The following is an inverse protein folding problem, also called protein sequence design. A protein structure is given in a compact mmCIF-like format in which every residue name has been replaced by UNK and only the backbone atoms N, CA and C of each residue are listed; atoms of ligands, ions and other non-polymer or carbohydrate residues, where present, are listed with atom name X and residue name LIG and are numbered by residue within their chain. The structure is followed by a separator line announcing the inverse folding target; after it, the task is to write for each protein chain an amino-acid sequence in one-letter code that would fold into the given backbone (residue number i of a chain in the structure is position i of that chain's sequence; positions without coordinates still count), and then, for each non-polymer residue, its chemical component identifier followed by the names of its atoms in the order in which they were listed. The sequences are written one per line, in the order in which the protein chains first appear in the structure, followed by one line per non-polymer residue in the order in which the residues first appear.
data_IF_295862009594
#
_entry.id   IF_295862009594
#
_cell.length_a   1.000
_cell.length_b   1.000
_cell.length_c   1.000
_cell.angle_alpha   90.00
_cell.angle_beta   90.00
_cell.angle_gamma   90.00
#
_symmetry.space_group_name_H-M   'P 1'
#
loop_
_entity.id
_entity.type
_entity.pdbx_description
1 polymer ?
#
# COMPACT_ATOMS: atom_id res chain seq x y z
N UNK A 1 -6.97 25.02 19.52
CA UNK A 1 -6.54 23.27 19.18
C UNK A 1 -6.47 22.71 18.14
N UNK A 2 -5.02 22.36 18.61
CA UNK A 2 -4.06 21.95 17.08
C UNK A 2 -3.81 20.53 16.48
N UNK A 3 -4.94 20.11 17.22
CA UNK A 3 -4.82 18.66 16.75
C UNK A 3 -4.98 17.93 15.19
N UNK A 4 -5.56 18.80 14.36
CA UNK A 4 -5.83 18.83 13.31
C UNK A 4 -4.95 19.34 12.24
N UNK A 5 -3.99 20.00 12.96
CA UNK A 5 -3.04 21.13 12.00
C UNK A 5 -2.25 19.74 10.99
N UNK A 6 -1.63 18.88 11.50
CA UNK A 6 -0.83 17.77 10.65
C UNK A 6 -1.64 17.02 9.92
N UNK A 7 -2.73 16.95 10.13
CA UNK A 7 -3.69 16.19 9.09
C UNK A 7 -4.23 17.22 7.88
N UNK A 8 -4.16 18.17 8.51
CA UNK A 8 -4.35 19.49 7.21
C UNK A 8 -3.45 19.34 6.57
N UNK A 9 -2.04 19.86 6.87
CA UNK A 9 -0.96 20.21 5.93
C UNK A 9 -0.89 18.86 5.03
N UNK A 10 -0.92 17.35 5.73
CA UNK A 10 -1.27 16.36 4.93
C UNK A 10 -1.87 16.42 4.02
N UNK A 11 -3.55 16.86 4.24
CA UNK A 11 -4.37 16.64 2.70
C UNK A 11 -3.87 17.93 2.21
N UNK A 12 -3.51 18.79 2.12
CA UNK A 12 -2.85 19.95 1.46
C UNK A 12 -1.94 19.38 0.83
N UNK A 13 -0.54 18.77 1.29
CA UNK A 13 0.02 17.86 0.64
C UNK A 13 -0.05 16.90 -0.36
N UNK A 14 -0.93 16.28 -0.32
CA UNK A 14 -1.85 15.67 -1.21
C UNK A 14 -2.39 15.96 -2.26
N UNK A 15 -3.14 17.24 -1.93
CA UNK A 15 -3.76 17.68 -3.20
C UNK A 15 -2.78 18.61 -4.21
N UNK A 16 -1.70 18.90 -4.04
CA UNK A 16 -0.49 19.77 -4.09
C UNK A 16 0.07 18.50 -5.19
N UNK A 17 0.12 17.39 -4.37
CA UNK A 17 0.94 16.06 -4.84
C UNK A 17 0.22 15.55 -6.25
N UNK A 18 -1.16 16.05 -6.54
CA UNK A 18 -2.18 15.29 -6.87
C UNK A 18 -2.22 14.00 -6.67
N UNK A 19 -2.07 13.66 -5.44
CA UNK A 19 -2.30 12.51 -4.73
C UNK A 19 -3.39 12.42 -4.21
N UNK A 20 -3.70 10.99 -4.11
CA UNK A 20 -5.22 10.98 -3.16
C UNK A 20 -5.46 9.23 -2.80
N UNK A 21 -6.26 9.59 -1.61
CA UNK A 21 -6.99 8.26 -1.20
C UNK A 21 -7.85 7.32 -1.76
N UNK A 22 -7.29 6.90 -3.04
CA UNK A 22 -7.88 5.86 -3.73
C UNK A 22 -8.99 5.09 -2.87
N UNK A 23 -8.96 4.18 -1.98
CA UNK A 23 -10.34 3.47 -1.16
C UNK A 23 -10.89 4.27 -0.52
N UNK A 24 -11.14 5.60 -0.17
CA UNK A 24 -11.87 6.75 0.71
C UNK A 24 -12.87 7.43 -1.06
N UNK A 25 -12.32 7.62 -2.21
CA UNK A 25 -12.88 7.87 -3.25
C UNK A 25 -13.44 6.63 -4.12
N UNK A 26 -13.81 5.24 -3.80
CA UNK A 26 -14.22 4.30 -4.04
C UNK A 26 -15.38 3.98 -2.96
N UNK A 27 -15.38 4.47 -1.88
CA UNK A 27 -16.15 3.87 -0.66
C UNK A 27 -16.17 5.19 0.35
N UNK A 28 -16.85 6.42 -0.37
CA UNK A 28 -16.82 8.05 0.46
C UNK A 28 -17.39 7.52 1.87
N UNK A 29 -18.29 6.64 1.90
CA UNK A 29 -19.08 6.29 3.68
C UNK A 29 -18.88 5.38 4.17
N UNK A 30 -18.05 4.60 3.35
CA UNK A 30 -17.45 2.96 4.10
C UNK A 30 -16.72 3.39 5.51
N UNK A 31 -17.25 3.04 6.79
CA UNK A 31 -16.46 3.20 7.66
C UNK A 31 -15.66 1.50 8.11
N UNK A 32 -14.84 1.09 7.03
CA UNK A 32 -13.70 0.21 7.12
C UNK A 32 -12.95 0.49 7.67
N UNK A 33 -11.96 -0.65 8.60
CA UNK A 33 -10.83 -0.02 9.28
C UNK A 33 -9.67 -1.12 9.44
N UNK A 34 -8.37 -0.88 9.47
CA UNK A 34 -7.24 -1.58 9.07
C UNK A 34 -6.29 -1.79 10.41
N UNK A 35 -7.01 -1.45 11.63
CA UNK A 35 -6.35 -1.76 12.39
C UNK A 35 -7.26 -1.40 13.98
N UNK A 36 -6.48 -2.44 14.53
CA UNK A 36 -7.26 -2.61 16.67
C UNK A 36 -6.58 -1.93 17.52
N UNK A 37 -6.93 -1.15 18.11
CA UNK A 37 -5.92 -0.96 19.51
C UNK A 37 -6.59 -1.35 20.34
N UNK A 38 -6.05 -2.05 20.90
CA UNK A 38 -6.51 -2.80 22.16
C UNK A 38 -7.03 -1.73 23.47
N UNK A 39 -6.12 -0.74 23.47
CA UNK A 39 -6.85 0.37 24.50
C UNK A 39 -6.63 1.91 23.96
N UNK A 40 -8.18 2.26 23.59
CA UNK A 40 -8.82 2.30 24.20
C UNK A 40 -9.93 1.26 23.46
N UNK A 41 -9.55 0.41 22.83
CA UNK A 41 -10.38 -0.50 22.08
C UNK A 41 -11.00 0.11 20.89
N UNK A 42 -10.61 0.74 20.05
CA UNK A 42 -11.02 1.13 19.35
C UNK A 42 -9.96 0.71 17.52
N UNK A 43 -11.19 1.13 16.63
CA UNK A 43 -10.92 0.43 14.75
C UNK A 43 -10.31 1.72 14.50
N UNK A 44 -9.10 1.71 13.78
CA UNK A 44 -8.80 3.20 13.47
C UNK A 44 -8.59 2.17 11.81
N UNK A 45 -8.33 3.65 10.67
CA UNK A 45 -7.55 3.14 9.63
C UNK A 45 -6.49 3.81 9.59
N UNK A 46 -5.95 3.42 9.69
CA UNK A 46 -4.29 3.95 9.43
C UNK A 46 -3.18 3.76 8.24
N UNK A 47 -3.70 2.39 7.32
CA UNK A 47 -3.12 2.25 6.14
C UNK A 47 -3.76 2.88 5.17
N UNK A 48 -2.85 3.31 3.87
CA UNK A 48 -3.56 4.64 3.08
C UNK A 48 -3.27 3.78 1.95
N UNK A 49 -4.12 3.17 0.30
CA UNK A 49 -3.75 3.01 -0.88
C UNK A 49 -3.75 4.88 -1.33
N UNK A 50 -2.39 5.51 -1.61
CA UNK A 50 -2.25 6.22 -2.10
C UNK A 50 -2.36 6.25 -3.88
N UNK A 51 -3.19 6.93 -4.46
CA UNK A 51 -2.46 7.27 -6.12
C UNK A 51 -2.90 8.36 -6.70
N UNK A 52 -2.47 8.86 -7.83
CA UNK A 52 -2.50 10.06 -8.69
C UNK A 52 -4.23 10.28 -9.05
N UNK A 53 -4.87 11.07 -8.56
CA UNK A 53 -5.82 11.29 -9.11
C UNK A 53 -6.94 10.68 -10.52
N UNK A 54 -5.80 10.88 -11.49
CA UNK A 54 -6.75 10.79 -12.34
C UNK A 54 -6.03 9.13 -12.86
N UNK A 55 -5.22 9.10 -12.76
CA UNK A 55 -4.60 7.71 -13.72
C UNK A 55 -4.71 6.92 -12.78
N UNK A 56 -4.84 6.47 -11.03
CA UNK A 56 -5.03 5.99 -9.99
C UNK A 56 -6.28 5.30 -9.61
N UNK A 57 -7.44 6.41 -9.98
CA UNK A 57 -8.54 5.74 -9.89
C UNK A 57 -9.33 5.16 -11.32
N UNK A 58 -8.79 5.38 -12.94
CA UNK A 58 -9.21 4.96 -13.65
C UNK A 58 -8.66 3.45 -13.73
N UNK A 59 -7.05 3.32 -13.28
CA UNK A 59 -6.31 1.75 -13.00
C UNK A 59 -7.21 0.65 -12.24
N UNK A 60 -8.03 0.88 -11.38
CA UNK A 60 -8.67 0.40 -10.26
C UNK A 60 -10.12 0.14 -10.46
N UNK A 61 -10.30 -1.26 -10.58
CA UNK A 61 -11.81 -1.99 -10.56
C UNK A 61 -12.55 -1.85 -9.19
N UNK A 62 -12.12 -2.11 -8.41
CA UNK A 62 -12.53 -2.76 -6.79
C UNK A 62 -11.54 -2.68 -5.95
N UNK A 63 -11.71 -2.26 -4.81
CA UNK A 63 -10.90 -1.72 -3.82
C UNK A 63 -11.49 -2.56 -2.25
N UNK A 64 -10.90 -3.51 -1.80
CA UNK A 64 -11.40 -4.31 -0.12
C UNK A 64 -10.45 -4.52 0.62
N UNK A 65 -10.94 -4.44 1.78
CA UNK A 65 -10.32 -4.86 3.03
C UNK A 65 -10.48 -6.36 3.68
N UNK A 66 -9.61 -6.69 3.72
CA UNK A 66 -9.56 -8.33 3.83
C UNK A 66 -8.84 -8.35 5.09
N UNK A 67 -10.14 -9.40 6.17
CA UNK A 67 -9.04 -9.52 7.34
C UNK A 67 -7.32 -10.55 6.88
N UNK A 68 -6.84 -10.59 7.49
CA UNK A 68 -5.57 -11.57 7.93
C UNK A 68 -5.47 -12.07 9.18
N UNK A 69 -4.88 -13.38 9.46
CA UNK A 69 -4.85 -13.97 10.52
C UNK A 69 -3.06 -13.65 10.77
N UNK A 70 -2.14 -12.92 9.61
CA UNK A 70 -0.80 -13.09 9.91
C UNK A 70 -0.28 -12.13 10.08
N UNK A 71 -1.01 -10.82 10.79
CA UNK A 71 -1.17 -9.34 11.28
C UNK A 71 -2.05 -8.93 12.07
N UNK A 72 -2.04 -8.42 12.78
CA UNK A 72 -3.01 -6.99 13.85
C UNK A 72 -3.54 -6.51 12.52
N UNK A 73 -2.65 -5.97 11.55
CA UNK A 73 -3.45 -5.27 10.11
C UNK A 73 -4.47 -6.20 9.30
N UNK A 74 -5.60 -5.60 9.03
CA UNK A 74 -5.84 -5.81 7.56
C UNK A 74 -5.27 -5.32 6.40
N UNK A 75 -5.51 -6.73 5.69
CA UNK A 75 -4.71 -6.79 3.92
C UNK A 75 -5.72 -5.58 3.54
N UNK A 76 -5.03 -4.48 2.69
CA UNK A 76 -5.96 -3.95 2.23
C UNK A 76 -5.56 -4.45 0.40
N UNK A 77 -6.06 -4.77 -0.62
CA UNK A 77 -6.33 -5.30 -1.81
C UNK A 77 -6.66 -4.22 -3.09
N UNK A 78 -6.27 -4.01 -4.05
CA UNK A 78 -6.97 -3.36 -5.41
C UNK A 78 -6.79 -4.22 -6.36
N UNK A 79 -8.03 -4.61 -7.14
CA UNK A 79 -8.08 -5.25 -8.42
C UNK A 79 -7.87 -4.12 -9.81
N UNK A 80 -6.72 -4.20 -10.09
CA UNK A 80 -6.44 -2.81 -11.47
C UNK A 80 -7.70 -3.57 -12.72
N UNK A 81 -8.13 -2.69 -13.60
CA UNK A 81 -8.55 -2.96 -14.63
C UNK A 81 -7.23 -2.98 -15.67
N UNK A 82 -7.65 -4.34 -16.33
CA UNK A 82 -6.97 -5.08 -16.98
C UNK A 82 -6.74 -4.47 -18.99
N UNK A 83 -6.90 -3.24 -18.51
CA UNK A 83 -7.53 -2.50 -20.28
C UNK A 83 -5.73 -2.48 -21.17
N UNK A 84 -4.87 -3.42 -20.67
CA UNK A 84 -3.38 -3.35 -21.41
C UNK A 84 -3.67 -4.81 -21.46
N UNK A 85 -3.38 -5.41 -22.82
CA UNK A 85 -2.27 -6.06 -23.27
C UNK A 85 -0.85 -6.12 -22.67
N UNK A 86 -0.78 -6.17 -21.30
CA UNK A 86 0.42 -6.42 -21.16
C UNK A 86 1.73 -7.73 -21.69
N UNK A 87 1.91 -7.95 -22.62
CA UNK A 87 3.02 -8.60 -23.22
C UNK A 87 3.42 -9.27 -22.22
N UNK A 88 3.80 -10.14 -21.72
CA UNK A 88 3.99 -11.09 -20.58
C UNK A 88 6.19 -10.69 -20.40
N UNK A 89 5.55 -9.07 -19.56
CA UNK A 89 7.12 -9.48 -18.72
C UNK A 89 7.04 -9.71 -17.54
N UNK A 90 7.46 -11.29 -17.89
CA UNK A 90 8.46 -11.88 -16.87
C UNK A 90 9.29 -10.86 -16.38
N UNK A 91 8.59 -10.87 -14.75
CA UNK A 91 9.26 -10.19 -13.69
C UNK A 91 10.55 -10.73 -13.72
N UNK A 92 11.70 -10.65 -14.35
CA UNK A 92 12.91 -11.47 -14.20
C UNK A 92 13.42 -10.34 -12.88
N UNK A 93 13.54 -10.57 -11.62
CA UNK A 93 14.20 -9.60 -11.14
C UNK A 93 15.46 -10.76 -11.01
N UNK A 94 16.72 -10.61 -11.82
CA UNK A 94 17.66 -10.41 -12.00
C UNK A 94 18.64 -10.43 -10.72
N UNK A 95 19.13 -10.96 -10.18
CA UNK A 95 19.67 -10.50 -8.97
C UNK A 95 21.09 -10.21 -9.53
N UNK A 96 21.61 -9.26 -9.22
CA UNK A 96 22.72 -8.64 -9.31
C UNK A 96 24.17 -9.88 -9.38
N UNK A 97 24.39 -10.31 -10.88
CA UNK A 97 26.03 -11.07 -10.64
C UNK A 97 26.83 -10.84 -9.50
N UNK A 98 27.20 -9.76 -9.81
CA UNK A 98 28.24 -9.21 -8.95
C UNK A 98 27.97 -9.31 -7.32
N UNK A 99 26.58 -9.03 -7.03
CA UNK A 99 26.41 -9.20 -5.40
C UNK A 99 26.39 -10.64 -5.28
N UNK A 100 26.07 -11.44 -5.60
CA UNK A 100 26.54 -13.39 -5.86
C UNK A 100 27.95 -13.84 -5.82
N UNK A 101 29.05 -12.83 -6.78
CA UNK A 101 29.99 -12.90 -6.40
C UNK A 101 30.61 -12.69 -5.13
N UNK A 102 30.02 -11.83 -4.76
CA UNK A 102 30.49 -11.18 -3.15
C UNK A 102 30.97 -12.92 -2.17
N UNK A 103 31.84 -12.79 -1.51
CA UNK A 103 32.34 -13.89 -0.55
C UNK A 103 31.68 -13.86 0.39
N UNK A 104 31.42 -12.31 1.40
CA UNK A 104 31.05 -12.24 2.30
C UNK A 104 29.75 -12.12 2.24
N UNK A 105 28.67 -12.14 1.23
CA UNK A 105 27.24 -12.05 0.94
C UNK A 105 27.16 -13.52 0.91
N UNK A 106 28.19 -14.56 0.40
CA UNK A 106 28.14 -15.98 0.07
C UNK A 106 27.93 -16.15 1.44
N UNK A 107 28.55 -15.97 2.26
CA UNK A 107 28.88 -16.54 3.48
C UNK A 107 27.66 -16.34 4.45
N UNK A 108 26.90 -14.98 4.36
CA UNK A 108 25.95 -14.63 5.52
C UNK A 108 24.20 -15.38 4.54
N UNK A 109 24.52 -15.65 3.51
CA UNK A 109 23.49 -16.71 2.81
C UNK A 109 23.68 -18.16 3.15
N UNK A 110 24.86 -18.48 3.62
CA UNK A 110 24.97 -20.08 3.66
C UNK A 110 24.74 -19.93 5.49
N UNK A 111 24.82 -18.67 6.14
CA UNK A 111 24.03 -18.86 7.98
C UNK A 111 23.00 -18.42 7.92
N UNK A 112 22.43 -18.11 6.71
CA UNK A 112 20.39 -17.71 6.81
C UNK A 112 20.00 -18.91 6.48
N UNK A 113 20.45 -19.38 5.77
CA UNK A 113 19.43 -21.02 5.32
C UNK A 113 20.00 -22.15 6.47
#
# INVERSE_FOLDING_TARGET
QNINKGARDLNDTLDQTNLTDIFRTFHPKTGEYTFFSSTPGTFSRIDHILGHRKTGLNKNKRIEVIPCTCSDHKKKTTKKNKNQKTGQTRNTWTLNSMLLNNEWVKQEMKEEI
#
